data_IF_999977310180
#
_entry.id   IF_999977310180
#
_cell.length_a   1.000
_cell.length_b   1.000
_cell.length_c   1.000
_cell.angle_alpha   90.00
_cell.angle_beta   90.00
_cell.angle_gamma   90.00
#
_symmetry.space_group_name_H-M   'P 1'
#
loop_
_entity.id
_entity.type
_entity.pdbx_description
1 polymer ?
#
# COMPACT_ATOMS: atom_id res chain seq x y z
N UNK A 1 -17.49 -13.78 0.63
CA UNK A 1 -18.57 -13.06 1.72
C UNK A 1 -19.74 -12.48 0.85
N UNK A 2 -20.50 -12.72 0.98
CA UNK A 2 -21.73 -11.41 0.67
C UNK A 2 -21.89 -10.18 1.31
N UNK A 3 -21.52 -9.42 0.36
CA UNK A 3 -21.85 -8.10 1.39
C UNK A 3 -22.87 -7.92 2.11
N UNK A 4 -23.83 -8.43 2.02
CA UNK A 4 -25.63 -8.23 2.52
C UNK A 4 -26.09 -9.55 3.59
N UNK A 5 -24.68 -10.39 4.83
CA UNK A 5 -24.84 -10.92 5.29
C UNK A 5 -25.35 -10.05 6.74
N UNK A 6 -25.95 -10.08 7.32
CA UNK A 6 -26.71 -9.26 8.00
C UNK A 6 -26.07 -9.89 9.42
N UNK A 7 -25.68 -10.88 9.96
CA UNK A 7 -24.85 -11.11 10.96
C UNK A 7 -23.25 -10.38 10.91
N UNK A 8 -23.10 -10.43 9.48
CA UNK A 8 -21.33 -9.71 9.61
C UNK A 8 -22.01 -8.08 9.87
N UNK A 9 -22.55 -7.19 9.25
CA UNK A 9 -23.26 -6.32 9.10
C UNK A 9 -23.09 -5.69 10.40
N UNK A 10 -24.04 -6.65 11.49
CA UNK A 10 -24.71 -6.38 13.08
C UNK A 10 -23.11 -6.30 13.58
N UNK A 11 -21.87 -7.44 13.49
CA UNK A 11 -20.55 -7.66 13.93
C UNK A 11 -19.65 -6.71 13.54
N UNK A 12 -19.94 -5.73 12.71
CA UNK A 12 -19.15 -4.60 12.15
C UNK A 12 -19.44 -3.28 13.04
N UNK A 13 -20.81 -3.43 13.13
CA UNK A 13 -21.16 -1.80 13.58
C UNK A 13 -21.47 -2.16 15.72
N UNK A 14 -21.12 -3.45 16.23
CA UNK A 14 -20.35 -3.28 17.39
C UNK A 14 -18.85 -3.43 17.70
N UNK A 15 -18.69 -3.11 16.35
CA UNK A 15 -17.35 -3.09 16.68
C UNK A 15 -16.24 -2.36 17.36
N UNK A 16 -16.85 -1.51 17.27
CA UNK A 16 -16.65 0.36 18.17
C UNK A 16 -17.14 0.54 19.87
N UNK A 17 -18.00 -0.54 20.31
CA UNK A 17 -18.91 -0.66 21.64
C UNK A 17 -20.69 -0.83 21.52
N UNK A 18 -20.63 -1.09 22.73
CA UNK A 18 -21.94 -1.49 22.74
C UNK A 18 -23.18 -0.89 22.11
N UNK A 19 -24.26 -0.99 21.61
CA UNK A 19 -25.22 -0.59 21.12
C UNK A 19 -26.76 -1.12 20.89
N UNK A 20 -27.87 -0.06 21.30
CA UNK A 20 -28.98 -0.74 21.16
C UNK A 20 -30.01 -1.28 20.21
N UNK A 21 -30.46 -2.20 20.26
CA UNK A 21 -31.38 -3.05 18.94
C UNK A 21 -31.48 -1.89 17.62
N UNK A 22 -31.76 -0.89 18.01
CA UNK A 22 -32.58 0.51 17.27
C UNK A 22 -31.48 1.38 16.43
N UNK A 23 -30.27 1.37 17.34
CA UNK A 23 -29.11 2.03 17.10
C UNK A 23 -28.27 1.33 16.11
N UNK A 24 -28.19 -0.30 15.69
CA UNK A 24 -27.42 -1.28 15.57
C UNK A 24 -27.88 -0.87 14.27
N UNK A 25 -29.39 -0.74 14.01
CA UNK A 25 -29.69 -0.42 12.40
C UNK A 25 -29.57 0.98 11.68
N UNK A 26 -29.08 1.76 12.85
CA UNK A 26 -28.75 2.85 12.10
C UNK A 26 -27.09 3.06 11.57
N UNK A 27 -26.77 2.38 12.37
CA UNK A 27 -25.63 1.62 12.37
C UNK A 27 -24.84 1.36 11.02
N UNK A 28 -25.64 0.29 10.55
CA UNK A 28 -25.66 -0.74 9.69
C UNK A 28 -26.17 0.39 8.42
N UNK A 29 -26.73 1.29 8.54
CA UNK A 29 -27.63 2.30 7.22
C UNK A 29 -26.45 3.48 6.56
N UNK A 30 -25.70 3.96 7.79
CA UNK A 30 -24.43 4.63 7.66
C UNK A 30 -23.17 3.83 7.39
N UNK A 31 -23.02 2.55 7.57
CA UNK A 31 -21.84 1.59 6.82
C UNK A 31 -22.44 1.25 5.39
N UNK A 32 -23.55 1.09 5.10
CA UNK A 32 -23.95 0.53 3.84
C UNK A 32 -24.87 1.16 2.64
N UNK A 33 -25.39 2.27 3.49
CA UNK A 33 -26.80 3.17 2.67
C UNK A 33 -27.98 2.55 3.27
N UNK A 34 -28.51 1.47 3.38
CA UNK A 34 -29.50 0.98 3.79
C UNK A 34 -29.98 0.49 4.78
N UNK A 35 -30.63 0.22 5.58
CA UNK A 35 -31.58 -0.74 6.70
C UNK A 35 -31.87 -2.24 6.57
N UNK A 36 -31.69 -2.68 7.19
CA UNK A 36 -32.16 -4.46 7.24
C UNK A 36 -33.20 -4.53 7.61
N UNK A 37 -34.31 -4.94 7.03
CA UNK A 37 -35.65 -5.05 7.17
C UNK A 37 -35.61 -6.32 8.46
N UNK A 38 -36.73 -5.92 9.77
CA UNK A 38 -36.93 -5.93 11.25
C UNK A 38 -37.06 -7.34 11.16
N UNK A 39 -37.24 -8.70 10.71
CA UNK A 39 -37.20 -9.57 10.51
C UNK A 39 -35.61 -10.19 10.21
N UNK A 40 -35.03 -9.77 8.99
CA UNK A 40 -33.60 -9.70 9.02
C UNK A 40 -32.55 -9.41 10.09
N UNK A 41 -33.11 -8.43 10.98
CA UNK A 41 -32.07 -7.64 11.44
C UNK A 41 -32.04 -8.94 13.23
N UNK A 42 -33.73 -8.72 13.34
CA UNK A 42 -33.65 -9.76 14.14
C UNK A 42 -33.54 -11.40 14.51
N UNK A 43 -33.64 -11.79 12.89
CA UNK A 43 -32.80 -13.07 12.72
C UNK A 43 -31.55 -13.35 12.88
N UNK A 44 -30.38 -12.20 12.20
CA UNK A 44 -29.14 -12.11 12.86
C UNK A 44 -28.90 -12.25 13.93
N UNK A 45 -30.00 -11.33 15.05
CA UNK A 45 -29.39 -11.01 16.40
C UNK A 45 -29.63 -12.32 17.33
N UNK A 46 -30.11 -13.14 16.82
CA UNK A 46 -30.79 -14.24 17.36
C UNK A 46 -29.51 -15.43 17.31
N UNK A 47 -29.28 -15.86 16.08
CA UNK A 47 -28.45 -16.75 15.75
C UNK A 47 -27.08 -15.81 16.48
N UNK A 48 -26.74 -14.54 16.27
CA UNK A 48 -25.18 -14.25 16.83
C UNK A 48 -25.35 -14.61 18.69
N UNK A 49 -25.93 -14.38 19.16
CA UNK A 49 -26.07 -14.58 20.66
C UNK A 49 -26.54 -16.09 20.51
N UNK A 50 -27.62 -16.93 19.57
CA UNK A 50 -27.34 -18.38 19.95
C UNK A 50 -25.79 -19.11 19.21
N UNK A 51 -24.91 -18.03 19.01
CA UNK A 51 -23.78 -18.75 18.49
C UNK A 51 -22.46 -18.08 19.69
N UNK A 52 -23.13 -17.27 20.80
CA UNK A 52 -22.36 -16.86 21.89
C UNK A 52 -21.46 -15.75 21.21
N UNK A 53 -21.54 -15.52 19.85
CA UNK A 53 -20.79 -14.32 19.17
C UNK A 53 -21.75 -12.82 19.93
N UNK A 54 -22.32 -12.43 20.92
CA UNK A 54 -23.14 -11.26 20.99
C UNK A 54 -23.56 -11.83 22.60
N UNK A 55 -23.65 -10.53 23.30
CA UNK A 55 -24.21 -10.64 24.27
C UNK A 55 -24.90 -9.69 25.08
N UNK A 56 -26.20 -9.41 25.65
CA UNK A 56 -27.10 -8.39 26.57
C UNK A 56 -26.03 -7.95 27.70
N UNK A 57 -26.03 -6.81 27.28
CA UNK A 57 -25.48 -5.73 29.01
C UNK A 57 -26.70 -6.11 29.66
N UNK A 58 -26.29 -5.56 30.88
CA UNK A 58 -27.49 -5.75 32.18
C UNK A 58 -28.55 -3.91 31.76
N UNK A 59 -29.66 -4.09 32.73
CA UNK A 59 -30.43 -3.22 31.59
C UNK A 59 -30.30 -1.49 32.19
N UNK A 60 -30.03 -0.90 31.27
CA UNK A 60 -29.84 0.73 31.87
C UNK A 60 -31.58 1.32 31.22
N UNK A 61 -32.16 1.46 32.08
CA UNK A 61 -33.48 1.69 31.79
C UNK A 61 -34.16 1.08 30.89
N UNK A 62 -34.83 1.54 30.17
CA UNK A 62 -35.72 0.85 28.87
C UNK A 62 -34.93 -0.53 27.94
N UNK A 63 -33.86 -0.21 27.65
CA UNK A 63 -32.89 -0.55 26.93
C UNK A 63 -31.86 -1.33 27.25
N UNK A 64 -31.87 -2.70 26.27
CA UNK A 64 -30.63 -3.57 26.71
C UNK A 64 -29.45 -3.84 25.66
N UNK A 65 -28.56 -3.01 26.10
CA UNK A 65 -27.43 -2.64 24.97
C UNK A 65 -26.79 -3.78 24.45
N UNK A 66 -26.16 -4.46 23.38
CA UNK A 66 -25.58 -5.45 22.79
C UNK A 66 -24.28 -5.30 22.57
N UNK A 67 -22.93 -6.12 23.30
CA UNK A 67 -21.74 -6.16 22.70
C UNK A 67 -21.35 -7.42 21.83
N UNK A 68 -20.05 -7.21 21.57
CA UNK A 68 -19.41 -8.34 21.09
C UNK A 68 -18.79 -9.23 22.31
N UNK A 69 -18.96 -10.75 22.46
CA UNK A 69 -18.25 -11.19 22.91
C UNK A 69 -16.90 -11.42 22.97
N UNK A 70 -16.00 -11.97 23.22
CA UNK A 70 -14.72 -12.09 22.86
C UNK A 70 -14.25 -12.84 21.64
N UNK A 71 -15.26 -14.17 21.44
CA UNK A 71 -15.31 -15.23 20.53
C UNK A 71 -15.60 -14.13 18.93
N UNK A 72 -17.12 -13.17 19.07
CA UNK A 72 -17.47 -12.26 18.82
C UNK A 72 -16.38 -11.50 17.45
N UNK A 73 -15.49 -10.88 18.63
CA UNK A 73 -14.89 -10.20 18.05
C UNK A 73 -13.60 -10.95 17.25
N UNK A 74 -12.97 -11.78 18.06
CA UNK A 74 -11.97 -12.86 16.97
C UNK A 74 -12.50 -13.45 16.03
N UNK A 75 -14.04 -13.26 15.64
CA UNK A 75 -14.67 -13.69 14.52
C UNK A 75 -14.68 -12.76 13.17
N UNK A 76 -14.87 -11.71 14.26
CA UNK A 76 -14.86 -10.70 12.61
C UNK A 76 -13.51 -10.15 12.86
N UNK A 77 -12.44 -10.23 13.60
CA UNK A 77 -10.74 -9.92 13.38
C UNK A 77 -10.57 -10.78 12.09
N UNK A 78 -10.87 -12.05 12.29
CA UNK A 78 -10.79 -13.26 11.33
C UNK A 78 -11.14 -12.54 10.03
N UNK A 79 -12.64 -12.83 9.99
CA UNK A 79 -13.08 -12.19 8.37
C UNK A 79 -12.80 -10.98 7.79
N UNK A 80 -12.35 -10.03 9.00
CA UNK A 80 -11.83 -8.46 8.00
C UNK A 80 -10.92 -8.97 7.61
N UNK A 81 -9.47 -9.75 8.61
CA UNK A 81 -8.05 -9.93 7.50
C UNK A 81 -8.55 -11.03 6.35
N UNK A 82 -9.48 -12.09 6.44
CA UNK A 82 -9.34 -12.67 5.42
C UNK A 82 -10.05 -11.81 3.90
N UNK A 83 -10.51 -10.88 4.50
CA UNK A 83 -11.44 -9.85 2.85
C UNK A 83 -9.86 -8.99 2.42
N UNK A 84 -9.33 -8.56 4.13
CA UNK A 84 -8.19 -7.71 3.50
C UNK A 84 -7.22 -8.85 2.52
N UNK A 85 -6.71 -10.07 3.23
CA UNK A 85 -5.82 -10.90 2.22
C UNK A 85 -6.91 -11.33 0.88
N UNK A 86 -7.63 -11.18 0.92
CA UNK A 86 -8.56 -11.52 -0.93
C UNK A 86 -8.22 -9.86 -1.70
N UNK A 87 -8.34 -8.84 -1.13
CA UNK A 87 -7.98 -7.39 -1.35
C UNK A 87 -6.50 -7.50 -1.67
N UNK A 88 -5.56 -7.90 -1.01
CA UNK A 88 -4.11 -7.95 -1.17
C UNK A 88 -3.87 -8.38 -2.45
N UNK A 89 -4.43 -9.79 -2.66
CA UNK A 89 -4.02 -10.50 -3.48
C UNK A 89 -4.66 -10.20 -4.72
N UNK A 90 -5.56 -9.54 -4.99
CA UNK A 90 -6.35 -8.70 -6.05
C UNK A 90 -5.76 -7.68 -6.81
N UNK A 91 -5.11 -6.82 -5.68
CA UNK A 91 -3.83 -5.99 -6.34
C UNK A 91 -2.41 -6.69 -6.40
N UNK A 92 -1.84 -7.63 -5.93
CA UNK A 92 -0.87 -8.23 -5.96
C UNK A 92 -0.93 -9.51 -7.19
N UNK A 93 -1.57 -9.98 -7.45
CA UNK A 93 -1.76 -10.85 -8.75
C UNK A 93 -1.93 -9.88 -9.91
N UNK A 94 -1.49 -8.82 -9.96
CA UNK A 94 -0.78 -7.89 -11.60
C UNK A 94 0.48 -8.29 -12.20
N UNK A 95 1.58 -8.94 -11.42
CA UNK A 95 2.76 -9.27 -12.59
C UNK A 95 3.48 -10.61 -12.94
N UNK A 96 3.27 -11.21 -13.98
CA UNK A 96 4.03 -12.63 -13.88
C UNK A 96 5.27 -11.94 -13.56
N UNK A 97 6.08 -13.15 -13.15
CA UNK A 97 7.21 -12.92 -12.56
C UNK A 97 7.87 -11.31 -12.12
N UNK A 98 7.21 -10.77 -10.74
CA UNK A 98 6.89 -9.46 -10.32
C UNK A 98 9.11 -9.23 -10.33
N UNK A 99 9.69 -9.90 -9.49
CA UNK A 99 11.13 -10.08 -9.97
C UNK A 99 11.69 -9.76 -11.37
N UNK A 100 11.48 -10.27 -11.85
CA UNK A 100 12.51 -10.12 -13.44
C UNK A 100 12.35 -8.52 -13.90
N UNK A 101 10.10 -8.42 -13.60
CA UNK A 101 10.26 -7.19 -14.05
C UNK A 101 10.96 -5.89 -13.09
N UNK A 102 11.22 -6.07 -11.44
CA UNK A 102 11.52 -5.08 -10.86
C UNK A 102 13.33 -5.42 -11.21
N UNK A 103 14.38 -5.94 -12.01
CA UNK A 103 15.49 -6.52 -11.94
C UNK A 103 15.66 -5.50 -13.44
N UNK A 104 14.62 -5.16 -14.50
CA UNK A 104 14.32 -4.99 -15.70
C UNK A 104 14.14 -3.71 -15.55
N UNK A 105 13.26 -3.09 -14.49
CA UNK A 105 12.59 -1.52 -14.22
C UNK A 105 14.30 -1.21 -13.46
N UNK A 106 14.90 -2.02 -12.79
CA UNK A 106 16.41 -1.19 -12.04
C UNK A 106 17.35 -0.95 -13.10
N UNK A 107 17.34 -1.96 -13.95
CA UNK A 107 18.44 -1.87 -15.21
C UNK A 107 17.97 -0.13 -16.26
N UNK A 108 16.91 0.24 -15.80
CA UNK A 108 16.66 1.45 -16.97
C UNK A 108 17.84 2.98 -15.87
N UNK A 109 18.43 3.55 -17.19
CA UNK A 109 18.83 4.84 -16.36
C UNK A 109 17.97 5.84 -15.32
N UNK A 110 16.73 6.13 -16.10
CA UNK A 110 16.00 6.91 -14.95
C UNK A 110 15.59 6.20 -14.06
N UNK A 111 15.66 5.20 -13.18
CA UNK A 111 15.61 4.43 -11.98
C UNK A 111 16.50 4.35 -11.78
N UNK A 112 17.92 4.18 -12.14
CA UNK A 112 19.33 4.21 -11.92
C UNK A 112 19.69 5.59 -10.96
N UNK A 113 19.18 6.89 -11.58
CA UNK A 113 19.41 8.18 -11.72
C UNK A 113 18.60 8.36 -10.41
N UNK A 114 17.17 8.06 -10.59
CA UNK A 114 16.34 8.33 -9.04
C UNK A 114 17.09 8.11 -8.16
N UNK A 115 16.86 6.69 -8.02
CA UNK A 115 18.01 5.93 -7.05
C UNK A 115 19.13 6.17 -6.34
N UNK A 116 20.10 7.08 -7.20
CA UNK A 116 21.13 7.26 -7.09
C UNK A 116 20.55 8.77 -5.68
N UNK A 117 19.84 9.34 -6.57
CA UNK A 117 19.76 10.70 -5.99
C UNK A 117 19.01 10.38 -4.66
N UNK A 118 18.01 9.16 -4.44
CA UNK A 118 17.42 8.85 -2.84
C UNK A 118 18.88 8.67 -2.30
N UNK A 119 19.34 8.01 -2.45
CA UNK A 119 21.04 7.49 -1.94
C UNK A 119 21.22 9.04 -1.12
N UNK A 120 21.82 10.05 -2.30
CA UNK A 120 22.22 11.25 -1.54
C UNK A 120 21.39 11.44 -0.57
N UNK A 121 20.51 12.04 -0.74
CA UNK A 121 18.85 12.34 0.25
C UNK A 121 18.88 11.99 1.46
N UNK A 122 19.45 10.38 1.56
CA UNK A 122 19.45 10.12 2.82
C UNK A 122 20.64 10.60 3.52
N UNK A 123 21.74 11.13 3.27
CA UNK A 123 22.67 11.88 4.21
C UNK A 123 23.54 10.53 5.33
N UNK A 124 23.57 9.26 4.19
CA UNK A 124 24.36 8.55 5.65
C UNK A 124 25.59 8.76 5.73
N UNK A 125 26.23 8.25 7.43
CA UNK A 125 27.24 8.41 7.61
C UNK A 125 27.83 7.22 7.41
N UNK A 126 29.51 6.92 7.74
CA UNK A 126 29.88 5.45 7.53
C UNK A 126 29.68 5.46 8.80
N UNK A 127 29.67 3.72 9.07
CA UNK A 127 28.92 3.18 10.74
C UNK A 127 27.57 3.12 10.92
N UNK A 128 26.59 4.28 10.35
CA UNK A 128 25.45 3.68 10.41
C UNK A 128 24.55 2.95 10.08
N UNK A 129 23.53 2.42 10.96
CA UNK A 129 22.41 1.88 10.64
C UNK A 129 21.69 2.64 9.39
N UNK A 130 20.98 1.87 8.52
CA UNK A 130 20.08 1.92 7.67
C UNK A 130 19.30 1.14 7.18
N UNK A 131 17.88 1.35 7.23
CA UNK A 131 16.56 1.11 6.89
C UNK A 131 16.12 0.60 5.42
N UNK A 132 15.81 -0.19 5.05
CA UNK A 132 14.90 -0.41 3.30
C UNK A 132 13.79 -1.07 3.68
N UNK A 133 12.61 -0.36 3.40
CA UNK A 133 11.50 -0.52 3.92
C UNK A 133 10.28 -1.15 3.02
N UNK A 134 10.38 -2.42 2.78
CA UNK A 134 9.85 -2.95 1.34
C UNK A 134 10.80 -3.38 0.87
N UNK A 135 11.94 -4.15 0.91
CA UNK A 135 13.32 -3.82 -0.19
C UNK A 135 13.05 -4.82 -0.79
N UNK A 136 12.16 -5.70 -1.12
CA UNK A 136 11.80 -6.67 -1.94
C UNK A 136 13.06 -7.90 -2.23
N UNK A 137 13.47 -7.96 -3.81
CA UNK A 137 14.46 -8.71 -3.83
C UNK A 137 16.08 -8.23 -3.87
N UNK A 138 15.81 -7.35 -3.08
CA UNK A 138 17.30 -6.15 -2.71
C UNK A 138 18.03 -5.73 -2.97
N UNK A 139 17.59 -5.30 -4.34
CA UNK A 139 18.30 -4.92 -5.46
C UNK A 139 19.04 -3.43 -4.74
N UNK A 140 18.59 -2.74 -4.12
CA UNK A 140 18.95 -1.38 -3.34
C UNK A 140 20.03 -1.71 -1.94
N UNK A 141 19.84 -3.20 -1.54
CA UNK A 141 21.10 -3.16 -0.22
C UNK A 141 22.06 -3.36 -0.48
N UNK A 142 22.88 -3.43 -1.95
CA UNK A 142 23.89 -3.51 -2.08
C UNK A 142 24.05 -2.45 -2.10
N UNK A 143 24.13 -0.77 -2.80
CA UNK A 143 23.93 0.29 -2.53
C UNK A 143 24.31 1.30 -1.30
N UNK A 144 22.92 0.96 -0.77
CA UNK A 144 23.32 0.72 1.05
C UNK A 144 24.12 0.69 1.41
N UNK A 145 24.80 -0.73 1.55
CA UNK A 145 26.03 -1.01 1.96
C UNK A 145 27.12 -0.21 1.82
N UNK A 146 27.27 -0.16 0.70
CA UNK A 146 28.51 0.83 0.14
C UNK A 146 28.13 1.98 0.77
N UNK A 147 27.39 2.55 0.78
CA UNK A 147 26.94 4.27 1.43
C UNK A 147 27.41 3.91 3.34
N UNK A 148 27.11 2.99 3.82
CA UNK A 148 27.39 2.95 5.36
C UNK A 148 28.79 2.66 5.35
N UNK A 149 29.40 1.76 4.40
CA UNK A 149 30.31 1.12 4.97
C UNK A 149 30.83 -0.05 5.17
N UNK A 150 31.82 -0.92 5.57
CA UNK A 150 32.30 -1.72 6.35
C UNK A 150 31.58 -2.09 7.89
N UNK A 151 31.92 -1.04 8.43
CA UNK A 151 31.22 -0.66 10.21
C UNK A 151 29.87 -0.46 10.11
N UNK A 152 28.95 -0.36 9.12
CA UNK A 152 28.08 0.16 9.07
C UNK A 152 26.73 -0.52 9.39
N UNK A 153 25.37 -0.97 9.17
CA UNK A 153 24.39 -2.02 8.97
C UNK A 153 23.57 -1.70 8.08
N UNK A 154 22.94 -2.61 7.14
CA UNK A 154 21.82 -2.13 6.44
C UNK A 154 20.77 -3.26 6.97
N UNK A 155 19.47 -2.93 7.10
CA UNK A 155 18.00 -3.49 7.62
C UNK A 155 17.16 -3.73 6.26
N UNK A 156 16.96 -4.97 5.68
CA UNK A 156 15.94 -5.05 4.61
C UNK A 156 14.94 -5.92 5.14
N UNK A 157 13.55 -4.99 5.13
CA UNK A 157 12.15 -5.78 5.18
C UNK A 157 11.40 -5.74 4.20
N UNK A 158 10.79 -6.96 4.44
CA UNK A 158 9.96 -6.90 3.46
C UNK A 158 8.52 -8.42 3.62
N UNK A 159 7.82 -8.23 3.29
CA UNK A 159 6.41 -9.09 4.09
C UNK A 159 6.34 -10.53 3.12
N UNK A 160 7.44 -10.45 1.59
CA UNK A 160 7.17 -11.93 0.61
C UNK A 160 8.26 -12.47 1.45
N UNK A 161 8.25 -13.74 2.22
CA UNK A 161 9.00 -14.70 2.12
C UNK A 161 10.06 -14.91 0.63
N UNK A 162 9.28 -14.86 -0.98
CA UNK A 162 9.99 -15.18 -1.42
C UNK A 162 11.19 -13.80 -1.91
N UNK A 163 10.84 -12.89 -1.64
CA UNK A 163 11.15 -11.27 -1.73
C UNK A 163 12.53 -11.65 -0.85
N UNK A 164 12.56 -11.83 0.52
CA UNK A 164 13.91 -12.03 1.15
C UNK A 164 14.04 -13.18 1.39
N UNK A 165 13.94 -13.86 0.74
CA UNK A 165 15.15 -15.50 0.32
C UNK A 165 15.54 -14.59 -0.78
N UNK A 166 14.91 -14.22 -2.03
CA UNK A 166 16.30 -13.42 -3.17
C UNK A 166 16.55 -12.68 -2.72
N UNK A 167 16.38 -11.56 -1.73
CA UNK A 167 17.00 -10.80 -1.09
C UNK A 167 18.21 -11.41 -0.24
N UNK A 168 18.18 -11.97 0.56
CA UNK A 168 19.49 -12.97 1.24
C UNK A 168 20.19 -13.85 0.32
N UNK A 169 20.01 -14.50 -0.91
CA UNK A 169 20.95 -14.49 -1.75
C UNK A 169 21.35 -13.57 -2.47
N UNK A 170 21.13 -12.76 -2.93
CA UNK A 170 21.58 -11.48 -3.53
C UNK A 170 22.51 -10.99 -2.50
N UNK A 171 22.28 -10.93 -1.49
CA UNK A 171 23.49 -9.95 -0.70
C UNK A 171 24.10 -11.05 0.51
N UNK A 172 23.96 -12.46 0.13
CA UNK A 172 24.96 -13.11 1.28
C UNK A 172 26.49 -12.96 1.63
N UNK A 173 26.96 -12.39 0.64
CA UNK A 173 28.66 -11.73 0.30
C UNK A 173 28.69 -10.61 1.23
N UNK A 174 27.74 -9.90 1.53
CA UNK A 174 28.01 -8.90 2.19
C UNK A 174 27.42 -8.41 3.61
N UNK A 175 28.74 -8.99 4.66
CA UNK A 175 27.84 -8.94 5.90
C UNK A 175 27.09 -8.16 6.74
N UNK A 176 27.14 -6.81 6.44
CA UNK A 176 26.56 -5.83 7.25
C UNK A 176 25.71 -5.61 6.46
N UNK A 177 24.87 -6.42 5.36
CA UNK A 177 23.43 -6.66 5.17
C UNK A 177 22.87 -7.81 5.81
N UNK A 178 21.37 -7.72 6.75
CA UNK A 178 20.44 -8.71 7.09
C UNK A 178 19.13 -8.29 6.33
N UNK A 179 18.92 -9.12 5.84
CA UNK A 179 17.17 -9.17 5.52
C UNK A 179 16.33 -10.18 6.32
N UNK A 180 15.10 -9.23 6.92
CA UNK A 180 13.67 -10.12 7.61
C UNK A 180 12.71 -9.90 7.08
N UNK A 181 12.39 -10.85 7.36
CA UNK A 181 10.45 -10.90 6.89
C UNK A 181 10.01 -10.14 8.06
N UNK A 182 8.95 -9.16 7.41
CA UNK A 182 8.20 -8.38 8.35
C UNK A 182 7.68 -7.33 8.33
N UNK A 183 6.67 -7.09 8.79
CA UNK A 183 4.85 -6.14 8.48
C UNK A 183 5.58 -4.53 8.80
N UNK A 184 5.50 -3.62 7.49
CA UNK A 184 5.92 -1.97 8.02
C UNK A 184 5.05 -1.62 9.16
N UNK A 185 3.49 -2.32 9.28
CA UNK A 185 2.99 -1.58 10.24
C UNK A 185 3.25 -2.10 11.76
N UNK A 186 4.23 -2.72 11.48
CA UNK A 186 5.05 -3.50 13.13
C UNK A 186 6.59 -3.91 13.37
N UNK A 187 7.19 -2.69 13.00
CA UNK A 187 8.93 -3.26 12.75
C UNK A 187 9.28 -3.45 13.82
N UNK A 188 10.11 -4.96 13.46
CA UNK A 188 10.66 -5.45 14.90
C UNK A 188 12.29 -4.56 15.03
N UNK A 189 12.15 -3.66 15.60
CA UNK A 189 13.07 -2.81 15.56
C UNK A 189 12.90 -1.70 16.78
N UNK A 190 14.24 -1.33 17.64
CA UNK A 190 13.57 -0.65 18.73
C UNK A 190 13.81 0.74 18.57
N UNK A 191 12.74 1.61 19.04
CA UNK A 191 12.88 3.10 18.95
C UNK A 191 14.13 4.09 19.13
N UNK A 192 14.29 4.34 17.57
CA UNK A 192 15.50 5.28 17.99
C UNK A 192 16.65 4.58 17.31
N UNK A 193 16.22 3.07 16.84
CA UNK A 193 17.86 2.64 16.06
C UNK A 193 18.45 2.68 15.44
N UNK A 194 17.97 3.11 14.22
CA UNK A 194 18.12 3.70 12.62
C UNK A 194 18.23 5.05 12.67
N UNK A 195 20.01 5.29 11.73
CA UNK A 195 20.07 6.54 11.57
C UNK A 195 19.60 7.24 10.06
N UNK A 196 18.78 6.48 9.52
CA UNK A 196 17.85 6.72 8.13
C UNK A 196 17.04 5.46 7.56
N UNK A 197 16.29 5.79 6.55
CA UNK A 197 15.23 4.92 6.50
C UNK A 197 14.97 5.23 4.74
N UNK A 198 14.91 4.42 4.06
CA UNK A 198 14.11 4.76 2.61
C UNK A 198 12.88 4.18 2.45
N UNK A 199 12.20 3.97 1.64
CA UNK A 199 11.13 3.04 0.67
C UNK A 199 11.00 3.55 -0.83
N UNK A 200 10.30 2.69 -1.57
CA UNK A 200 10.72 2.70 -3.12
C UNK A 200 9.33 2.37 -3.79
N UNK A 201 8.18 3.06 -3.78
CA UNK A 201 7.61 2.05 -4.90
C UNK A 201 6.79 0.91 -3.90
N UNK A 202 6.61 0.98 -2.73
CA UNK A 202 6.06 0.09 -1.37
C UNK A 202 4.60 0.81 -1.30
N UNK A 203 4.63 1.97 -0.85
CA UNK A 203 3.34 2.48 -0.06
C UNK A 203 2.09 2.52 -0.72
N UNK A 204 2.46 2.80 -1.91
CA UNK A 204 1.25 2.43 -3.21
C UNK A 204 0.65 1.03 -2.86
N UNK A 205 1.21 -0.29 -2.10
CA UNK A 205 0.72 -1.38 -1.97
C UNK A 205 0.37 -1.43 -0.37
N UNK A 206 0.69 -0.78 0.52
CA UNK A 206 0.53 -0.95 2.27
C UNK A 206 -0.50 -0.56 2.20
N UNK A 207 -1.73 -1.35 3.42
CA UNK A 207 -2.37 -1.32 3.66
C UNK A 207 -3.05 -0.09 4.42
N UNK A 208 -2.48 0.16 5.35
CA UNK A 208 -2.26 1.53 5.90
C UNK A 208 -1.02 2.81 6.04
N UNK A 209 -1.14 3.25 4.82
CA UNK A 209 0.20 4.13 4.91
C UNK A 209 1.22 5.07 5.88
N UNK A 210 0.18 5.77 6.56
CA UNK A 210 -0.01 6.00 7.52
C UNK A 210 0.51 5.66 9.35
N UNK A 211 0.29 4.27 9.39
CA UNK A 211 0.67 3.51 10.28
C UNK A 211 2.23 3.13 9.62
N UNK A 212 2.03 2.90 8.56
CA UNK A 212 3.55 2.46 7.98
C UNK A 212 4.60 3.23 8.46
N UNK A 213 4.01 4.84 8.24
CA UNK A 213 4.86 6.29 8.52
C UNK A 213 5.30 6.33 10.09
N UNK A 214 4.19 5.85 10.33
CA UNK A 214 4.33 6.27 12.23
C UNK A 214 5.37 5.24 12.71
N UNK A 215 5.90 3.76 12.37
CA UNK A 215 6.46 2.75 12.59
C UNK A 215 7.88 3.06 12.10
N UNK A 216 8.07 3.66 10.82
CA UNK A 216 9.39 4.55 10.07
C UNK A 216 9.63 5.55 11.39
N UNK A 217 8.65 6.60 11.84
CA UNK A 217 8.97 7.36 12.27
C UNK A 217 10.07 7.06 14.28
N UNK A 218 9.07 6.37 14.54
CA UNK A 218 9.55 5.63 15.83
C UNK A 218 10.99 4.78 16.16
N UNK A 219 11.21 4.16 14.96
CA UNK A 219 12.58 3.72 14.64
C UNK A 219 14.00 4.76 14.32
N UNK A 220 12.73 5.55 13.35
CA UNK A 220 14.01 6.81 13.48
C UNK A 220 14.91 7.44 14.17
N UNK A 221 16.17 7.49 14.61
CA UNK A 221 16.41 8.93 15.47
C UNK A 221 16.24 9.92 15.48
N UNK A 222 16.39 11.16 15.99
CA UNK A 222 15.96 12.50 15.74
C UNK A 222 17.10 13.01 15.00
N UNK A 223 16.81 13.51 13.97
CA UNK A 223 17.42 14.34 12.67
C UNK A 223 17.81 13.19 12.24
N UNK A 224 17.14 11.96 11.95
CA UNK A 224 17.65 10.87 10.83
C UNK A 224 16.42 11.29 9.57
N UNK A 225 16.79 10.70 8.63
CA UNK A 225 15.75 11.01 7.45
C UNK A 225 15.15 9.75 6.48
N UNK A 226 14.07 9.88 6.55
CA UNK A 226 13.55 8.97 5.47
C UNK A 226 12.91 9.42 3.98
N UNK A 227 13.45 8.83 3.11
CA UNK A 227 13.65 8.82 1.66
C UNK A 227 12.69 8.39 1.01
N UNK A 228 11.42 8.52 0.73
CA UNK A 228 10.40 7.84 -0.15
C UNK A 228 10.34 8.60 -1.41
N UNK A 229 10.05 7.19 -2.16
CA UNK A 229 9.52 7.78 -3.97
C UNK A 229 8.92 6.36 -4.36
N UNK A 230 7.59 7.53 -4.43
CA UNK A 230 6.39 6.87 -4.59
C UNK A 230 5.95 7.48 -6.28
N UNK A 231 5.32 6.16 -6.84
CA UNK A 231 4.42 7.24 -8.11
C UNK A 231 2.86 7.93 -7.83
N UNK A 232 2.48 8.96 -8.58
CA UNK A 232 0.96 9.20 -8.49
C UNK A 232 0.32 8.91 -9.64
N UNK A 233 -0.54 7.85 -9.42
CA UNK A 233 -0.56 7.11 -10.66
C UNK A 233 -1.93 7.60 -11.29
N UNK A 234 -2.46 9.26 -10.73
CA UNK A 234 -3.37 10.14 -11.11
C UNK A 234 -2.76 11.17 -12.23
N UNK A 235 -1.79 11.07 -12.21
CA UNK A 235 -0.64 11.39 -12.93
C UNK A 235 -0.69 11.07 -14.05
N UNK A 236 -0.94 10.01 -14.69
CA UNK A 236 -0.33 9.45 -15.61
C UNK A 236 -1.20 9.96 -16.76
N UNK A 237 -0.21 10.37 -18.04
CA UNK A 237 -0.74 10.10 -19.23
C UNK A 237 -0.61 9.72 -20.25
N UNK A 238 -1.11 8.94 -21.04
CA UNK A 238 -1.12 8.34 -22.48
C UNK A 238 -1.74 9.51 -23.69
N UNK A 239 -0.72 10.01 -24.72
CA UNK A 239 -1.72 10.37 -25.76
C UNK A 239 -2.71 9.53 -26.31
N UNK A 240 -3.66 9.88 -26.99
CA UNK A 240 -4.81 9.33 -27.68
C UNK A 240 -5.98 10.41 -27.57
N UNK A 241 -6.54 10.07 -29.11
CA UNK A 241 -7.36 11.17 -29.33
C UNK A 241 -8.28 10.78 -28.85
N UNK A 242 -9.18 10.10 -28.10
CA UNK A 242 -9.81 9.83 -27.26
C UNK A 242 -9.49 10.56 -25.51
N UNK A 243 -9.65 11.33 -24.98
CA UNK A 243 -9.07 11.32 -23.71
C UNK A 243 -10.21 10.63 -22.31
N UNK A 244 -11.10 9.96 -22.96
CA UNK A 244 -12.37 9.28 -22.31
C UNK A 244 -12.01 7.95 -21.91
N UNK A 245 -11.12 7.44 -23.17
CA UNK A 245 -10.34 6.10 -22.89
C UNK A 245 -9.66 6.30 -22.40
N UNK A 246 -8.33 7.27 -22.02
CA UNK A 246 -7.82 7.23 -20.86
C UNK A 246 -8.14 7.71 -19.87
N UNK A 247 -8.88 8.31 -19.66
CA UNK A 247 -9.59 8.47 -18.39
C UNK A 247 -9.85 7.02 -17.80
N UNK A 248 -10.48 6.34 -18.39
CA UNK A 248 -11.37 5.26 -18.14
C UNK A 248 -10.32 4.18 -17.66
N UNK A 249 -8.92 4.14 -18.74
CA UNK A 249 -7.65 3.23 -18.12
C UNK A 249 -7.31 3.47 -16.96
N UNK A 250 -7.00 4.78 -16.51
CA UNK A 250 -6.89 5.30 -15.61
C UNK A 250 -7.24 5.16 -14.52
N UNK A 251 -8.53 5.57 -14.32
CA UNK A 251 -9.18 5.33 -13.28
C UNK A 251 -9.52 3.40 -12.91
N UNK A 252 -9.69 2.70 -13.49
CA UNK A 252 -9.40 1.44 -13.58
C UNK A 252 -8.39 0.94 -13.00
N UNK A 253 -6.87 1.63 -13.36
CA UNK A 253 -5.58 1.29 -12.57
C UNK A 253 -5.47 2.09 -11.19
N UNK A 254 -6.08 3.05 -10.88
CA UNK A 254 -6.29 3.39 -9.57
C UNK A 254 -7.66 2.91 -8.51
N UNK A 255 -8.49 2.39 -9.13
CA UNK A 255 -9.12 1.67 -8.22
C UNK A 255 -9.15 0.55 -8.39
N UNK A 256 -8.60 -0.55 -8.77
CA UNK A 256 -8.72 -2.20 -9.20
C UNK A 256 -7.19 -2.72 -8.94
N UNK A 257 -6.02 -1.42 -9.30
CA UNK A 257 -4.59 -2.50 -9.47
C UNK A 257 -3.77 -1.78 -8.38
N UNK A 258 -3.74 -0.56 -8.22
CA UNK A 258 -2.66 0.24 -7.15
C UNK A 258 -3.87 0.14 -6.28
N UNK A 259 -3.51 0.29 -5.39
CA UNK A 259 -4.09 0.43 -3.72
C UNK A 259 -4.50 1.59 -3.57
N UNK A 260 -3.20 2.20 -3.05
CA UNK A 260 -2.82 3.59 -3.14
C UNK A 260 -2.74 4.54 -4.46
N UNK A 261 -3.59 4.42 -5.57
CA UNK A 261 -2.78 5.29 -7.01
C UNK A 261 -2.44 6.77 -6.86
N UNK A 262 -2.82 7.45 -5.78
CA UNK A 262 -2.29 8.89 -5.27
C UNK A 262 -1.45 9.10 -4.52
N UNK A 263 -0.57 7.75 -3.33
CA UNK A 263 -0.01 8.20 -3.10
C UNK A 263 1.05 8.97 -3.11
N UNK A 264 2.06 8.88 -4.17
CA UNK A 264 3.03 10.24 -4.47
C UNK A 264 3.01 11.84 -3.79
N UNK A 265 1.63 12.47 -4.18
CA UNK A 265 1.28 13.64 -3.79
C UNK A 265 0.66 13.58 -2.50
N UNK A 266 0.59 12.31 -2.07
CA UNK A 266 -0.06 12.39 -0.38
C UNK A 266 1.04 12.39 0.88
N UNK A 267 2.20 11.62 0.30
CA UNK A 267 3.41 11.40 1.13
C UNK A 267 3.98 12.83 1.86
N UNK A 268 3.76 13.89 1.17
CA UNK A 268 4.09 15.13 2.13
C UNK A 268 3.12 15.13 3.78
N UNK A 269 1.55 15.33 3.58
CA UNK A 269 0.67 15.15 3.88
C UNK A 269 1.13 13.74 5.10
N UNK A 270 0.89 13.06 4.65
CA UNK A 270 1.26 11.67 5.36
C UNK A 270 2.17 11.61 6.53
N UNK A 271 3.11 11.79 6.31
CA UNK A 271 4.44 12.25 6.88
C UNK A 271 4.56 12.81 7.65
N UNK A 272 3.64 14.05 7.57
CA UNK A 272 3.41 15.23 8.97
C UNK A 272 2.29 15.02 10.01
N UNK A 273 1.61 14.11 9.18
CA UNK A 273 1.06 13.58 10.05
C UNK A 273 1.27 12.40 11.23
N UNK A 274 2.59 11.76 10.39
CA UNK A 274 3.17 10.68 11.35
C UNK A 274 4.11 11.33 12.25
N UNK A 275 4.52 13.34 12.31
CA UNK A 275 5.39 13.60 13.31
C UNK A 275 7.07 14.14 12.22
N UNK A 276 6.90 13.54 11.00
CA UNK A 276 8.18 14.60 10.21
C UNK A 276 8.00 15.71 9.93
N UNK A 277 9.15 16.70 9.71
CA UNK A 277 9.17 17.70 9.45
C UNK A 277 9.51 17.01 7.38
N UNK A 278 8.75 17.86 6.56
CA UNK A 278 8.43 17.41 5.04
C UNK A 278 9.77 18.79 4.00
N UNK A 279 10.59 18.68 4.81
CA UNK A 279 11.79 19.80 3.89
C UNK A 279 11.79 20.00 2.30
N UNK A 280 11.55 18.59 1.36
CA UNK A 280 11.97 18.44 0.36
C UNK A 280 10.92 17.53 -0.38
N UNK A 281 10.50 17.86 -1.61
CA UNK A 281 9.58 17.28 -2.40
C UNK A 281 9.96 17.21 -3.97
N UNK A 282 10.46 16.39 -4.62
CA UNK A 282 10.86 16.08 -5.97
C UNK A 282 10.17 15.41 -6.85
N UNK A 283 9.79 16.34 -7.86
CA UNK A 283 8.60 15.60 -8.88
C UNK A 283 10.16 14.81 -9.95
N UNK A 284 9.98 13.82 -10.27
CA UNK A 284 11.05 12.75 -11.20
C UNK A 284 9.36 12.52 -12.42
N UNK A 285 9.69 13.01 -13.69
CA UNK A 285 8.87 13.00 -14.41
C UNK A 285 9.76 11.80 -15.18
N UNK A 286 8.46 11.09 -15.53
CA UNK A 286 9.06 9.14 -16.04
C UNK A 286 8.49 9.02 -17.69
N UNK A 287 9.16 10.03 -18.70
CA UNK A 287 8.43 9.79 -20.00
C UNK A 287 8.95 8.56 -20.55
N UNK A 288 8.01 7.66 -21.31
CA UNK A 288 7.51 6.49 -22.33
C UNK A 288 7.85 7.05 -23.86
N UNK A 289 8.50 7.21 -24.33
CA UNK A 289 8.98 7.04 -26.11
C UNK A 289 8.54 5.76 -26.90
N UNK A 290 8.55 4.54 -25.97
CA UNK A 290 8.55 3.56 -26.59
C UNK A 290 7.55 2.05 -26.05
N UNK A 291 6.56 1.64 -26.91
CA UNK A 291 5.79 1.16 -26.44
C UNK A 291 5.89 -0.13 -25.18
N UNK A 292 7.09 -0.82 -26.03
CA UNK A 292 7.52 -1.71 -24.92
C UNK A 292 7.90 -1.81 -23.50
N UNK A 293 8.72 -0.69 -23.74
CA UNK A 293 9.33 -0.04 -22.19
C UNK A 293 8.38 0.57 -21.70
N UNK A 294 7.24 0.81 -21.88
CA UNK A 294 5.74 1.41 -21.56
C UNK A 294 5.51 0.40 -21.09
N UNK A 295 4.84 -0.74 -21.19
CA UNK A 295 4.16 -2.00 -21.32
C UNK A 295 5.05 -2.86 -20.31
N UNK A 296 6.06 -2.78 -20.32
CA UNK A 296 6.95 -2.86 -19.08
C UNK A 296 6.48 -2.55 -17.59
N UNK A 297 6.33 -1.05 -17.57
CA UNK A 297 6.46 -0.53 -16.44
C UNK A 297 4.48 -0.14 -16.27
N UNK A 298 3.99 0.31 -17.05
CA UNK A 298 2.65 0.51 -16.77
C UNK A 298 1.61 -0.35 -17.54
N UNK A 299 2.10 -2.05 -17.81
CA UNK A 299 1.41 -3.06 -17.95
C UNK A 299 0.06 -2.61 -19.12
N UNK A 300 0.17 -1.94 -20.31
CA UNK A 300 -0.81 -1.33 -20.65
C UNK A 300 -1.66 -1.93 -21.81
N UNK A 301 -0.81 -3.15 -21.96
CA UNK A 301 -2.18 -4.39 -23.12
C UNK A 301 -3.07 -5.10 -21.65
N UNK A 302 -2.00 -5.82 -20.79
CA UNK A 302 -2.89 -6.29 -20.14
C UNK A 302 -3.56 -5.91 -18.72
N UNK A 303 -3.54 -4.76 -18.40
CA UNK A 303 -4.08 -3.47 -17.63
C UNK A 303 -5.75 -3.01 -18.77
N UNK A 304 -5.39 -2.84 -19.66
CA UNK A 304 -6.31 -2.74 -20.85
C UNK A 304 -7.47 -3.58 -21.12
N UNK A 305 -7.13 -5.15 -21.44
CA UNK A 305 -7.98 -6.40 -21.36
C UNK A 305 -8.97 -6.38 -19.84
N UNK A 306 -7.94 -6.23 -18.91
CA UNK A 306 -8.81 -6.21 -17.68
C UNK A 306 -9.75 -4.96 -17.33
N UNK A 307 -9.45 -3.78 -18.07
CA UNK A 307 -10.21 -2.59 -17.82
C UNK A 307 -11.80 -2.81 -18.74
N UNK A 308 -11.64 -3.26 -19.94
CA UNK A 308 -12.64 -3.99 -20.58
C UNK A 308 -13.62 -4.90 -19.83
N UNK A 309 -12.98 -5.90 -19.18
CA UNK A 309 -13.81 -7.65 -18.21
C UNK A 309 -14.38 -5.96 -17.15
N UNK A 310 -13.50 -5.62 -16.55
CA UNK A 310 -13.95 -5.18 -15.11
C UNK A 310 -15.25 -3.56 -15.52
N UNK A 311 -15.64 -3.83 -16.69
CA UNK A 311 -16.73 -2.55 -17.34
C UNK A 311 -16.43 -0.73 -17.43
N UNK A 312 -14.54 -0.21 -17.03
CA UNK A 312 -14.21 0.74 -17.15
C UNK A 312 -13.93 0.91 -18.99
N UNK A 313 -13.42 0.44 -19.94
CA UNK A 313 -13.78 0.70 -21.11
C UNK A 313 -14.83 -0.63 -22.00
N UNK A 314 -14.88 -0.24 -22.67
CA UNK A 314 -16.31 -0.65 -23.53
C UNK A 314 -14.95 -1.70 -24.45
N UNK A 315 -15.46 -3.05 -25.07
CA UNK A 315 -14.17 -3.76 -25.95
C UNK A 315 -14.10 -2.86 -27.36
N UNK A 316 -14.38 -1.72 -27.40
CA UNK A 316 -14.57 -1.23 -29.02
C UNK A 316 -13.26 0.22 -28.37
N UNK A 317 -13.61 0.44 -27.33
CA UNK A 317 -12.35 1.93 -26.64
C UNK A 317 -10.95 0.83 -26.03
N UNK A 318 -11.40 -0.68 -25.79
CA UNK A 318 -10.16 -1.21 -25.40
C UNK A 318 -9.04 -1.32 -26.36
N UNK A 319 -9.74 -2.23 -28.00
CA UNK A 319 -9.31 -2.11 -29.07
C UNK A 319 -8.60 -0.89 -29.68
N UNK A 320 -9.45 0.06 -29.21
CA UNK A 320 -8.91 1.47 -30.32
C UNK A 320 -7.82 1.93 -28.91
N UNK A 321 -7.59 1.72 -27.87
CA UNK A 321 -6.34 2.77 -26.79
C UNK A 321 -5.17 1.51 -27.70
N UNK A 322 -5.54 0.09 -27.66
CA UNK A 322 -4.19 -1.14 -28.21
C UNK A 322 -3.56 -0.49 -29.59
N UNK A 323 -4.87 -0.50 -30.64
CA UNK A 323 -4.34 0.02 -31.74
C UNK A 323 -3.57 1.40 -31.90
N UNK A 324 -3.98 2.18 -30.98
CA UNK A 324 -3.99 3.39 -31.42
C UNK A 324 -1.85 3.69 -30.55
N UNK A 325 -1.77 2.77 -29.21
CA UNK A 325 -0.57 2.72 -28.59
C UNK A 325 0.38 1.50 -29.56
N UNK A 326 -0.25 0.92 -30.87
CA UNK A 326 1.17 0.04 -31.66
C UNK A 326 1.28 0.84 -32.54
N UNK A 327 0.96 2.49 -32.23
CA UNK A 327 1.87 3.07 -34.14
C UNK A 327 2.42 4.15 -33.33
N UNK A 328 3.88 4.77 -33.97
CA UNK A 328 4.23 5.76 -33.91
C UNK A 328 3.45 7.29 -34.55
N UNK A 329 3.75 8.39 -33.54
CA UNK A 329 4.44 8.11 -32.02
C UNK A 329 3.82 7.71 -31.02
N UNK A 330 4.98 7.35 -30.13
CA UNK A 330 3.97 6.71 -28.60
C UNK A 330 4.48 7.83 -27.82
N UNK A 331 3.23 8.19 -27.22
CA UNK A 331 3.48 8.92 -25.78
C UNK A 331 3.39 8.55 -25.04
N UNK A 332 4.00 8.28 -23.31
CA UNK A 332 2.70 7.53 -21.90
C UNK A 332 3.75 8.60 -21.31
N UNK A 333 3.45 9.52 -19.74
CA UNK A 333 4.03 9.61 -18.68
C UNK A 333 3.39 9.55 -17.47
N UNK A 334 4.46 9.21 -16.03
CA UNK A 334 4.18 9.15 -14.99
C UNK A 334 4.72 9.91 -14.20
N UNK A 335 4.22 10.74 -13.02
CA UNK A 335 5.32 11.30 -12.09
C UNK A 335 5.78 10.63 -10.71
N UNK A 336 6.89 10.20 -10.72
CA UNK A 336 7.50 9.82 -9.68
C UNK A 336 7.58 10.72 -8.23
N UNK A 337 7.30 11.16 -6.97
CA UNK A 337 7.56 11.88 -6.21
C UNK A 337 8.39 11.43 -5.22
N UNK A 338 9.92 12.29 -5.33
CA UNK A 338 10.60 11.51 -3.88
C UNK A 338 10.57 12.29 -2.79
N UNK A 339 10.15 12.60 -1.57
CA UNK A 339 9.51 13.13 -0.39
C UNK A 339 10.46 12.76 0.39
N UNK A 340 11.83 13.59 0.92
CA UNK A 340 12.42 13.71 1.92
C UNK A 340 11.93 13.98 3.33
N UNK A 341 11.67 13.49 4.45
CA UNK A 341 10.86 13.65 5.65
C UNK A 341 12.53 13.23 6.76
N UNK A 342 12.14 14.24 7.54
CA UNK A 342 13.19 14.29 8.51
C UNK A 342 12.74 14.30 9.89
N UNK A 343 13.00 12.83 11.01
CA UNK A 343 12.69 13.11 12.30
C UNK A 343 12.90 14.06 12.97
N UNK A 344 12.19 15.29 13.13
CA UNK A 344 12.31 16.31 14.35
C UNK A 344 13.82 15.59 15.77
N UNK A 345 14.45 16.61 15.84
CA UNK A 345 15.31 16.72 17.06
C UNK A 345 14.36 16.57 18.23
N UNK A 346 15.12 16.10 18.91
CA UNK A 346 14.60 15.82 20.51
C UNK A 346 14.68 17.34 21.20
N UNK A 347 14.19 18.27 21.29
CA UNK A 347 14.06 19.26 21.98
C UNK A 347 14.94 18.74 23.40
#
# INVERSE_FOLDING_TARGET
MRTNDAQMLVLCTLADGPLHGYAVNTAIERLTGSRLGRGSLSGALVRLRDKELVEYLDVQGRQRPLRLTAAGRALLEREVRSVADVAGRMFEATVPDRTAYQDRLAATDAVRSYKASMLGMLALRPGGTVLDLGCGPGIDLGPLAGAVGPGGRVLGIDHSEEAVDRARARTGHLPQVEVVLGDLHSLPLADGSVDGARTDRVLQHVEDPGLALAEARRVLRPGARLVMAEPDWESLAIDHPDLGVVRGYTRHLTDRIVRNGAIGRQLPRLAAAAGFAVPTVTPVPTVFRDLTAADQVLGLQRNTERAVTAGYLTAAQGRSLLDHLAHQPFFASVTLHITTAEAPAAH
#
